data_IF_190748991760
#
_entry.id   IF_190748991760
#
_cell.length_a   1.000
_cell.length_b   1.000
_cell.length_c   1.000
_cell.angle_alpha   90.00
_cell.angle_beta   90.00
_cell.angle_gamma   90.00
#
_symmetry.space_group_name_H-M   'P 1'
#
loop_
_entity.id
_entity.type
_entity.pdbx_description
1 polymer ?
#
# COMPACT_ATOMS: atom_id res chain seq x y z
N UNK A 1 -14.44 44.42 -10.76
CA UNK A 1 -13.91 44.23 -9.52
C UNK A 1 -14.14 43.28 -8.66
N UNK A 2 -13.16 42.22 -8.57
CA UNK A 2 -13.41 41.42 -7.33
C UNK A 2 -14.56 40.94 -6.48
N UNK A 3 -15.55 40.24 -7.02
CA UNK A 3 -16.50 39.46 -6.17
C UNK A 3 -15.71 38.18 -5.65
N UNK A 4 -14.98 38.17 -5.12
CA UNK A 4 -14.75 37.14 -3.60
C UNK A 4 -14.68 35.70 -4.47
N UNK A 5 -13.91 35.31 -5.18
CA UNK A 5 -14.14 33.71 -5.37
C UNK A 5 -12.39 33.22 -4.68
N UNK A 6 -13.09 33.99 -2.73
CA UNK A 6 -11.88 33.36 -1.84
C UNK A 6 -12.30 33.15 -0.66
N UNK A 7 -13.38 32.93 -0.17
CA UNK A 7 -14.04 31.67 0.43
C UNK A 7 -13.43 30.10 0.64
N UNK A 8 -12.79 29.90 1.12
CA UNK A 8 -13.07 28.24 1.37
C UNK A 8 -14.27 27.69 1.01
N UNK A 9 -14.30 27.25 -0.46
CA UNK A 9 -15.47 26.15 -0.76
C UNK A 9 -15.33 25.58 0.36
N UNK A 10 -16.65 25.26 1.28
CA UNK A 10 -17.11 24.21 1.71
C UNK A 10 -16.32 23.19 1.50
N UNK A 11 -15.14 22.46 1.87
CA UNK A 11 -14.67 20.88 0.94
C UNK A 11 -15.67 20.18 0.59
N UNK A 12 -16.27 19.88 -0.91
CA UNK A 12 -17.24 19.63 -1.49
C UNK A 12 -15.89 18.83 -2.26
N UNK A 13 -15.08 18.84 -1.63
CA UNK A 13 -13.92 17.33 -2.36
C UNK A 13 -12.48 17.45 -1.09
N UNK A 14 -13.79 16.65 -0.08
CA UNK A 14 -13.32 15.75 1.34
C UNK A 14 -13.37 14.47 0.17
N UNK A 15 -11.97 13.98 0.23
CA UNK A 15 -11.89 12.85 -0.73
C UNK A 15 -12.77 11.84 -0.07
N UNK A 16 -13.94 11.29 -0.87
CA UNK A 16 -14.94 10.19 -0.53
C UNK A 16 -13.99 9.30 -0.07
N UNK A 17 -14.37 8.43 1.15
CA UNK A 17 -12.95 7.58 1.84
C UNK A 17 -13.57 6.52 0.97
N UNK A 18 -12.52 5.81 -0.53
CA UNK A 18 -12.43 5.06 -0.79
C UNK A 18 -12.53 3.86 -0.18
N UNK A 19 -13.48 3.15 0.57
CA UNK A 19 -13.97 2.26 1.23
C UNK A 19 -12.97 0.57 0.06
N UNK A 20 -11.78 0.75 0.41
CA UNK A 20 -10.72 -0.56 -0.03
C UNK A 20 -11.93 -1.69 0.58
N UNK A 21 -12.89 -2.24 -0.27
CA UNK A 21 -13.65 -3.18 0.45
C UNK A 21 -11.98 -4.45 0.28
N UNK A 22 -11.55 -4.54 0.83
CA UNK A 22 -10.25 -5.59 0.25
C UNK A 22 -11.16 -7.34 0.46
N UNK A 23 -11.57 -7.73 -0.76
CA UNK A 23 -12.43 -8.91 -1.00
C UNK A 23 -11.73 -10.33 -0.33
N UNK A 24 -11.98 -11.24 0.11
CA UNK A 24 -11.56 -12.47 0.12
C UNK A 24 -9.93 -12.67 -0.39
N UNK A 25 -10.51 -12.77 -1.85
CA UNK A 25 -9.08 -13.05 -2.83
C UNK A 25 -8.05 -12.07 -2.16
N UNK A 26 -8.46 -10.57 -2.31
CA UNK A 26 -6.68 -9.89 -1.98
C UNK A 26 -5.87 -10.02 -0.53
N UNK A 27 -6.94 -10.32 0.05
CA UNK A 27 -6.49 -10.88 1.84
C UNK A 27 -5.70 -11.82 1.11
N UNK A 28 -6.63 -12.83 0.54
CA UNK A 28 -5.50 -14.51 0.15
C UNK A 28 -4.11 -14.23 -0.64
N UNK A 29 -4.41 -13.20 -1.64
CA UNK A 29 -3.08 -12.85 -2.44
C UNK A 29 -2.16 -11.79 -1.54
N UNK A 30 -2.32 -10.88 -0.40
CA UNK A 30 -1.47 -10.50 0.40
C UNK A 30 -0.94 -11.42 1.14
N UNK A 31 -1.17 -12.93 1.56
CA UNK A 31 -0.96 -13.35 2.38
C UNK A 31 0.31 -14.69 1.55
N UNK A 32 -0.09 -14.67 0.53
CA UNK A 32 0.57 -15.54 -0.37
C UNK A 32 1.79 -14.46 -0.46
N UNK A 33 1.87 -13.37 -1.04
CA UNK A 33 3.20 -12.24 -0.89
C UNK A 33 3.62 -12.40 -0.23
N UNK A 34 3.17 -11.63 1.09
CA UNK A 34 3.41 -12.02 2.23
C UNK A 34 5.01 -13.64 2.84
N UNK A 35 4.43 -14.58 1.93
CA UNK A 35 4.76 -15.72 2.73
C UNK A 35 5.78 -15.92 1.56
N UNK A 36 5.64 -15.51 0.54
CA UNK A 36 6.71 -15.77 -0.80
C UNK A 36 7.69 -14.37 -0.42
N UNK A 37 7.54 -13.03 -0.20
CA UNK A 37 8.46 -12.26 0.30
C UNK A 37 9.25 -12.79 1.27
N UNK A 38 8.92 -13.42 2.50
CA UNK A 38 9.73 -14.02 3.92
C UNK A 38 10.25 -15.40 3.12
N UNK A 39 9.99 -16.14 2.31
CA UNK A 39 10.63 -17.47 1.84
C UNK A 39 11.98 -17.43 0.97
N UNK A 40 11.84 -15.95 0.08
CA UNK A 40 13.24 -15.12 -0.69
C UNK A 40 13.83 -14.40 0.27
N UNK A 41 13.63 -13.97 1.37
CA UNK A 41 14.11 -13.16 2.37
C UNK A 41 15.08 -14.52 2.88
N UNK A 42 14.66 -15.32 3.55
CA UNK A 42 15.22 -16.34 4.19
C UNK A 42 16.47 -16.93 3.34
N UNK A 43 16.26 -17.34 2.03
CA UNK A 43 16.90 -17.68 1.33
C UNK A 43 17.83 -16.51 0.90
N UNK A 44 17.76 -15.33 0.86
CA UNK A 44 18.70 -14.25 0.80
C UNK A 44 19.46 -14.72 1.81
N UNK A 45 19.36 -14.69 3.23
CA UNK A 45 19.43 -14.34 4.46
C UNK A 45 20.62 -15.60 4.28
N UNK A 46 20.23 -17.29 4.09
CA UNK A 46 21.14 -17.91 4.08
C UNK A 46 21.76 -18.13 2.94
N UNK A 47 21.92 -17.53 1.67
CA UNK A 47 22.66 -17.26 0.99
C UNK A 47 23.89 -15.93 1.29
N UNK A 48 23.25 -15.00 1.44
CA UNK A 48 24.41 -13.88 2.49
C UNK A 48 24.97 -14.54 3.21
N UNK A 49 24.91 -15.85 4.06
CA UNK A 49 25.97 -16.23 5.35
C UNK A 49 26.40 -16.64 4.89
N UNK A 50 26.46 -17.63 3.77
CA UNK A 50 27.66 -18.41 3.08
C UNK A 50 28.71 -18.30 2.56
N UNK A 51 29.17 -16.70 3.01
CA UNK A 51 30.41 -16.16 2.64
C UNK A 51 30.52 -15.54 1.29
N UNK A 52 31.41 -14.57 0.09
CA UNK A 52 31.15 -14.26 -0.36
C UNK A 52 31.50 -15.06 -1.80
N UNK A 53 30.67 -14.67 -2.82
CA UNK A 53 31.34 -14.89 -4.35
C UNK A 53 32.91 -14.68 -4.04
#
# INVERSE_FOLDING_TARGET
>A
MSGRAGGKAKPLKAPKKKVTELDEEDLAFQAKQKQDQAALKALQQKAAGKGPL
#
